data_IF_868766042612
#
_entry.id   IF_868766042612
#
_cell.length_a   1.000
_cell.length_b   1.000
_cell.length_c   1.000
_cell.angle_alpha   90.00
_cell.angle_beta   90.00
_cell.angle_gamma   90.00
#
_symmetry.space_group_name_H-M   'P 1'
#
loop_
_entity.id
_entity.type
_entity.pdbx_description
1 polymer ?
#
# COMPACT_ATOMS: atom_id res chain seq x y z
N UNK A 1 -37.69 5.50 -3.87
CA UNK A 1 -36.81 5.66 -3.26
C UNK A 1 -36.10 6.85 -2.19
N UNK A 2 -37.33 7.05 -0.49
CA UNK A 2 -36.93 8.46 -0.28
C UNK A 2 -35.92 9.08 -0.13
N UNK A 3 -35.63 10.67 -0.39
CA UNK A 3 -34.72 11.06 -0.49
C UNK A 3 -33.75 11.38 0.96
N UNK A 4 -34.77 10.84 2.26
CA UNK A 4 -33.48 10.76 3.46
C UNK A 4 -32.67 9.58 3.33
N UNK A 5 -33.43 8.16 2.25
CA UNK A 5 -32.79 7.30 2.37
C UNK A 5 -30.84 7.29 1.61
N UNK A 6 -31.67 8.14 0.25
CA UNK A 6 -30.45 8.09 -0.62
C UNK A 6 -29.18 9.33 0.45
N UNK A 7 -29.18 10.13 1.08
CA UNK A 7 -28.92 11.01 2.02
C UNK A 7 -27.69 9.99 2.70
N UNK A 8 -28.76 9.39 3.41
CA UNK A 8 -28.04 8.78 4.74
C UNK A 8 -26.64 7.42 3.58
N UNK A 9 -26.96 7.02 2.72
CA UNK A 9 -26.54 5.77 2.32
C UNK A 9 -25.20 6.74 1.44
N UNK A 10 -25.27 7.79 1.07
CA UNK A 10 -24.44 9.01 0.58
C UNK A 10 -23.02 9.00 1.90
N UNK A 11 -23.73 9.31 2.62
CA UNK A 11 -22.82 9.63 4.46
C UNK A 11 -22.01 8.13 4.30
N UNK A 12 -22.53 7.27 4.17
CA UNK A 12 -22.25 6.09 4.66
C UNK A 12 -21.15 5.53 3.83
N UNK A 13 -21.30 6.03 2.51
CA UNK A 13 -20.02 5.35 1.16
C UNK A 13 -18.95 6.17 1.37
N UNK A 14 -19.07 7.20 1.75
CA UNK A 14 -17.93 8.59 1.90
C UNK A 14 -17.27 7.78 2.95
N UNK A 15 -18.02 7.82 4.37
CA UNK A 15 -17.21 7.10 5.45
C UNK A 15 -16.43 5.75 5.28
N UNK A 16 -17.09 4.90 4.65
CA UNK A 16 -16.78 4.16 3.95
C UNK A 16 -15.16 3.78 2.95
N UNK A 17 -15.13 5.11 1.69
CA UNK A 17 -14.10 5.11 1.54
C UNK A 17 -13.02 5.67 2.19
N UNK A 18 -13.39 7.09 2.88
CA UNK A 18 -12.20 7.33 4.29
C UNK A 18 -11.55 6.37 4.75
N UNK A 19 -12.34 5.53 5.34
CA UNK A 19 -11.74 4.60 6.11
C UNK A 19 -10.55 3.38 5.57
N UNK A 20 -11.13 3.12 3.88
CA UNK A 20 -10.92 2.19 3.60
C UNK A 20 -9.27 3.15 2.70
N UNK A 21 -9.10 4.14 2.45
CA UNK A 21 -8.09 4.91 1.96
C UNK A 21 -6.75 5.37 3.19
N UNK A 22 -7.37 5.50 4.44
CA UNK A 22 -6.84 5.17 5.86
C UNK A 22 -5.85 3.95 5.75
N UNK A 23 -6.48 3.04 5.45
CA UNK A 23 -6.09 1.53 6.07
C UNK A 23 -5.12 1.44 4.95
N UNK A 24 -5.17 1.64 3.45
CA UNK A 24 -4.71 1.62 2.08
C UNK A 24 -3.25 1.93 2.55
N UNK A 25 -3.38 3.63 3.10
CA UNK A 25 -2.11 4.10 3.33
C UNK A 25 -1.27 3.53 4.25
N UNK A 26 -1.95 3.13 5.48
CA UNK A 26 -1.16 2.60 6.26
C UNK A 26 -0.55 0.79 6.00
N UNK A 27 -1.16 0.51 5.13
CA UNK A 27 -0.30 -0.85 4.47
C UNK A 27 0.61 -0.77 3.60
N UNK A 28 0.22 0.88 2.66
CA UNK A 28 1.61 0.79 1.94
C UNK A 28 3.10 1.38 2.72
N UNK A 29 2.69 2.64 3.94
CA UNK A 29 3.66 2.82 4.52
C UNK A 29 4.57 1.97 5.12
N UNK A 30 3.84 0.45 5.84
CA UNK A 30 4.71 -0.20 6.25
C UNK A 30 5.34 -1.50 5.62
N UNK A 31 4.76 -1.89 4.46
CA UNK A 31 5.33 -2.67 2.80
C UNK A 31 6.41 -1.32 2.21
N UNK A 32 6.15 -0.33 2.10
CA UNK A 32 7.48 0.50 1.96
C UNK A 32 8.62 0.66 2.95
N UNK A 33 8.14 0.49 4.21
CA UNK A 33 9.62 0.60 5.30
C UNK A 33 10.19 -1.12 5.24
N UNK A 34 9.15 -2.41 5.36
CA UNK A 34 9.29 -3.38 4.86
C UNK A 34 10.41 -3.32 3.97
N UNK A 35 10.30 -2.76 2.60
CA UNK A 35 11.02 -2.72 1.37
C UNK A 35 12.23 -2.31 1.41
N UNK A 36 12.07 -1.34 2.05
CA UNK A 36 13.29 -0.62 2.18
C UNK A 36 14.70 -1.28 3.14
N UNK A 37 14.12 -1.85 4.28
CA UNK A 37 14.89 -2.65 5.03
C UNK A 37 15.48 -3.82 3.94
N UNK A 38 14.63 -4.56 3.03
CA UNK A 38 15.11 -5.36 2.40
C UNK A 38 16.06 -5.12 1.40
N UNK A 39 15.89 -3.53 0.47
CA UNK A 39 16.53 -2.95 -0.16
C UNK A 39 18.47 -2.70 0.60
N UNK A 40 18.11 -1.99 1.60
CA UNK A 40 19.44 -2.10 2.69
C UNK A 40 20.37 -3.21 2.46
N UNK A 41 19.39 -4.58 3.16
CA UNK A 41 19.96 -5.85 3.17
C UNK A 41 20.56 -6.32 2.06
N UNK A 42 19.86 -6.07 1.08
CA UNK A 42 20.21 -6.41 -0.17
C UNK A 42 21.83 -5.79 -0.90
N UNK A 43 21.73 -4.55 -0.84
CA UNK A 43 22.89 -3.58 -0.61
C UNK A 43 24.08 -3.94 -0.07
N UNK A 44 24.21 -3.92 1.17
CA UNK A 44 25.01 -4.73 2.62
C UNK A 44 25.64 -5.78 2.21
N UNK A 45 24.39 -6.65 1.62
CA UNK A 45 25.08 -8.09 1.18
C UNK A 45 25.80 -7.93 -0.08
N UNK A 46 25.91 -6.96 -0.99
CA UNK A 46 26.55 -6.21 -2.41
C UNK A 46 25.49 -6.72 -3.61
N UNK A 47 24.63 -6.90 -3.39
CA UNK A 47 23.49 -7.00 -4.86
C UNK A 47 22.62 -5.60 -4.98
N UNK A 48 22.02 -5.82 -5.97
CA UNK A 48 21.58 -4.16 -6.38
C UNK A 48 20.02 -4.98 -6.15
N UNK A 49 19.29 -3.88 -5.28
CA UNK A 49 18.12 -3.96 -5.19
C UNK A 49 17.03 -3.43 -6.23
N UNK A 50 16.25 -4.39 -6.67
CA UNK A 50 14.91 -3.99 -7.64
C UNK A 50 13.76 -3.84 -6.78
N UNK A 51 13.07 -2.54 -7.30
CA UNK A 51 11.92 -2.83 -6.07
C UNK A 51 10.54 -2.60 -7.45
N UNK A 52 9.49 -3.98 -7.45
CA UNK A 52 8.88 -3.92 -8.33
C UNK A 52 7.68 -3.37 -7.38
N UNK A 53 6.00 -2.96 -7.75
CA UNK A 53 5.11 -2.59 -7.31
C UNK A 53 4.22 -3.65 -7.71
N UNK A 54 3.70 -4.57 -7.08
CA UNK A 54 2.79 -5.75 -6.87
C UNK A 54 1.91 -5.53 -6.57
N UNK A 55 0.82 -5.55 -7.05
CA UNK A 55 -0.67 -4.99 -6.61
C UNK A 55 -0.79 -3.33 -6.61
N UNK A 56 -1.26 -2.97 -7.47
CA UNK A 56 -2.18 -1.59 -7.82
C UNK A 56 -1.05 -0.55 -7.73
N UNK A 57 -0.45 -0.67 -7.03
CA UNK A 57 0.71 0.06 -6.19
C UNK A 57 0.14 -0.03 -4.55
N UNK A 58 0.22 -0.88 -4.34
CA UNK A 58 -0.10 -0.66 -2.19
C UNK A 58 1.11 -2.30 -1.92
N UNK A 59 1.28 -2.86 -3.09
CA UNK A 59 2.53 -3.74 -2.25
C UNK A 59 3.82 -4.13 -2.94
N UNK A 60 4.85 -3.49 -2.57
CA UNK A 60 6.52 -3.16 -3.17
C UNK A 60 6.77 -5.05 -2.52
N UNK A 61 7.04 -5.42 -3.51
CA UNK A 61 8.24 -6.43 -3.71
C UNK A 61 9.39 -6.06 -4.27
N UNK A 62 10.28 -6.30 -3.40
CA UNK A 62 12.01 -6.20 -3.39
C UNK A 62 12.58 -7.20 -3.83
N UNK A 63 13.32 -7.20 -4.80
CA UNK A 63 14.19 -8.50 -5.41
C UNK A 63 15.42 -8.30 -5.24
N UNK A 64 16.26 -9.01 -4.81
CA UNK A 64 17.66 -8.89 -4.56
C UNK A 64 18.68 -9.50 -6.13
N UNK A 65 19.01 -8.96 -7.15
CA UNK A 65 19.83 -9.09 -7.94
C UNK A 65 21.17 -9.18 -7.53
N UNK A 66 22.00 -10.78 -7.48
CA UNK A 66 23.24 -10.78 -7.20
C UNK A 66 23.72 -10.89 -8.68
N UNK A 67 24.75 -9.90 -8.71
CA UNK A 67 25.64 -9.83 -9.67
C UNK A 67 26.48 -10.82 -9.77
#
# INVERSE_FOLDING_TARGET
>A
MNKKMLTFWGIVFIGVVIIATIFVNRAHIKNQAFADKLAMDCKEAGGVPEMQNTWTGIGVKVTCKHK
#
